data_IF_268282566027
#
_entry.id   IF_268282566027
#
_cell.length_a   1.000
_cell.length_b   1.000
_cell.length_c   1.000
_cell.angle_alpha   90.00
_cell.angle_beta   90.00
_cell.angle_gamma   90.00
#
_symmetry.space_group_name_H-M   'P 1'
#
loop_
_entity.id
_entity.type
_entity.pdbx_description
1 polymer ?
#
# COMPACT_ATOMS: atom_id res chain seq x y z
N UNK A 1 35.40 -33.85 2.15
CA UNK A 1 33.60 -33.43 2.75
C UNK A 1 33.37 -32.38 2.96
N UNK A 2 33.44 -31.16 2.23
CA UNK A 2 33.51 -29.59 2.37
C UNK A 2 31.88 -29.36 2.20
N UNK A 3 31.15 -29.59 3.59
CA UNK A 3 30.10 -28.95 3.71
C UNK A 3 30.21 -27.25 3.69
N UNK A 4 29.62 -26.41 2.80
CA UNK A 4 29.49 -25.53 2.11
C UNK A 4 28.21 -24.42 2.30
N UNK A 5 28.34 -23.72 3.79
CA UNK A 5 27.64 -22.76 4.22
C UNK A 5 26.20 -22.61 3.10
N UNK A 6 25.72 -22.67 3.04
CA UNK A 6 24.58 -21.73 1.76
C UNK A 6 23.99 -20.65 2.95
N UNK A 7 24.84 -18.91 2.78
CA UNK A 7 24.74 -18.18 3.27
C UNK A 7 23.15 -17.15 2.45
N UNK A 8 22.09 -16.89 3.07
CA UNK A 8 20.71 -16.59 2.13
C UNK A 8 21.39 -15.43 2.01
N UNK A 9 20.66 -14.95 0.43
CA UNK A 9 21.10 -14.04 -0.32
C UNK A 9 20.54 -12.69 0.41
N UNK A 10 20.75 -11.56 0.49
CA UNK A 10 20.94 -10.18 1.69
C UNK A 10 19.25 -10.03 1.19
N UNK A 11 18.47 -9.43 1.56
CA UNK A 11 17.58 -9.17 1.40
C UNK A 11 17.63 -7.73 1.32
N UNK A 12 17.41 -7.49 -0.15
CA UNK A 12 17.50 -6.05 -0.77
C UNK A 12 16.41 -4.75 0.02
N UNK A 13 17.16 -4.47 1.14
CA UNK A 13 16.16 -3.08 1.37
C UNK A 13 16.70 -2.12 0.33
N UNK A 14 15.42 -1.87 -0.19
CA UNK A 14 15.43 -0.55 -0.91
C UNK A 14 13.65 -0.03 -1.10
N UNK A 15 13.02 0.12 0.42
CA UNK A 15 12.37 0.96 0.10
C UNK A 15 12.33 2.34 0.58
N UNK A 16 12.91 3.14 0.00
CA UNK A 16 13.10 4.30 -0.40
C UNK A 16 11.66 5.04 -0.90
N UNK A 17 10.93 6.02 -0.09
CA UNK A 17 9.98 6.46 -0.29
C UNK A 17 9.69 6.92 -1.48
N UNK A 18 8.87 6.01 -2.13
CA UNK A 18 8.72 6.17 -3.75
C UNK A 18 7.87 7.39 -4.48
N UNK A 19 8.50 8.54 -4.96
CA UNK A 19 7.49 9.49 -5.21
C UNK A 19 6.14 8.54 -6.15
N UNK A 20 5.41 9.07 -5.63
CA UNK A 20 4.12 8.32 -6.24
C UNK A 20 4.12 8.81 -8.02
N UNK A 21 4.81 9.97 -8.32
CA UNK A 21 4.97 10.29 -9.56
C UNK A 21 6.04 9.36 -10.65
N UNK A 22 7.22 8.72 -9.69
CA UNK A 22 7.85 7.48 -10.23
C UNK A 22 7.10 6.34 -10.47
N UNK A 23 6.31 5.76 -9.62
CA UNK A 23 4.92 5.13 -9.57
C UNK A 23 3.82 4.73 -11.29
N UNK A 24 3.53 6.89 -11.39
CA UNK A 24 2.63 6.62 -12.03
C UNK A 24 3.46 6.53 -13.56
N UNK A 25 5.13 6.46 -13.92
CA UNK A 25 5.42 6.50 -14.69
C UNK A 25 5.78 5.16 -15.07
N UNK A 26 5.72 4.28 -14.54
CA UNK A 26 6.23 2.55 -14.66
C UNK A 26 5.38 1.80 -14.20
N UNK A 27 4.27 1.26 -15.12
CA UNK A 27 3.73 -0.19 -14.79
C UNK A 27 4.49 -1.26 -14.12
N UNK A 28 5.42 -1.19 -14.37
CA UNK A 28 5.95 -2.90 -14.16
C UNK A 28 6.53 -2.48 -12.63
N UNK A 29 7.36 -1.53 -12.16
CA UNK A 29 7.43 -1.46 -10.83
C UNK A 29 6.15 -1.42 -9.80
N UNK A 30 5.17 -1.08 -10.12
CA UNK A 30 4.12 -1.26 -9.23
C UNK A 30 4.04 -2.89 -8.77
N UNK A 31 3.74 -3.73 -10.47
CA UNK A 31 3.10 -5.17 -9.85
C UNK A 31 4.16 -5.87 -9.16
N UNK A 32 5.62 -5.61 -9.57
CA UNK A 32 6.39 -6.17 -8.33
C UNK A 32 6.41 -5.89 -7.46
N UNK A 33 5.88 -4.78 -6.73
CA UNK A 33 5.76 -4.44 -5.28
C UNK A 33 4.80 -5.09 -4.41
N UNK A 34 3.77 -5.69 -5.49
CA UNK A 34 2.69 -5.42 -5.03
C UNK A 34 2.11 -7.35 -5.06
N UNK A 35 2.94 -8.06 -6.24
CA UNK A 35 2.62 -9.32 -6.10
C UNK A 35 3.45 -10.42 -6.19
N UNK A 36 4.78 -10.07 -5.72
CA UNK A 36 5.58 -11.20 -4.75
C UNK A 36 5.17 -11.35 -3.76
N UNK A 37 5.65 -12.43 -3.38
CA UNK A 37 4.82 -12.96 -2.36
C UNK A 37 5.49 -12.83 -1.25
N UNK A 38 7.10 -12.66 -1.33
CA UNK A 38 8.11 -12.14 -0.13
C UNK A 38 8.21 -10.85 0.19
N UNK A 39 7.44 -9.97 -0.66
CA UNK A 39 7.59 -8.27 -0.39
C UNK A 39 6.34 -7.53 -0.74
N UNK A 40 5.17 -8.57 -0.85
CA UNK A 40 3.69 -8.02 -0.43
C UNK A 40 3.59 -7.35 0.59
N UNK A 41 3.44 -5.74 0.67
CA UNK A 41 2.94 -4.89 1.53
C UNK A 41 1.51 -5.22 2.46
N UNK A 42 1.90 -5.09 3.95
CA UNK A 42 0.60 -5.10 4.87
C UNK A 42 -0.21 -3.90 4.26
N UNK A 43 0.64 -2.76 4.54
CA UNK A 43 0.00 -1.51 4.37
C UNK A 43 0.59 -0.98 3.01
N UNK A 44 -0.68 0.30 2.63
CA UNK A 44 0.16 0.87 1.59
C UNK A 44 -0.67 2.61 1.94
N UNK A 45 0.21 3.40 2.00
CA UNK A 45 0.11 4.91 2.37
C UNK A 45 -0.15 5.68 1.49
N UNK A 46 -0.85 6.43 1.22
CA UNK A 46 -0.93 7.09 -0.47
C UNK A 46 -0.75 8.83 0.81
N UNK A 47 0.26 10.02 0.68
CA UNK A 47 0.62 10.60 1.14
C UNK A 47 0.40 11.79 0.20
N UNK A 48 -0.39 12.58 0.45
CA UNK A 48 -0.53 14.27 -0.37
C UNK A 48 -2.35 14.18 -0.38
N UNK A 49 -2.28 16.13 -0.78
CA UNK A 49 -3.36 16.34 -0.86
C UNK A 49 -3.76 15.83 -2.64
N UNK A 50 -3.06 15.87 -3.64
CA UNK A 50 -3.78 15.49 -4.62
C UNK A 50 -4.51 14.56 -4.94
N UNK A 51 -5.74 14.79 -5.38
CA UNK A 51 -6.97 13.70 -5.37
C UNK A 51 -6.92 12.93 -6.88
N UNK A 52 -6.40 13.79 -7.83
CA UNK A 52 -6.23 13.42 -9.13
C UNK A 52 -5.40 12.10 -9.35
N UNK A 53 -4.18 12.46 -8.32
CA UNK A 53 -2.94 11.16 -8.85
C UNK A 53 -3.52 10.25 -7.82
N UNK A 54 -4.12 10.42 -6.17
CA UNK A 54 -4.77 9.31 -5.34
C UNK A 54 -5.54 8.15 -6.47
N UNK A 55 -6.65 9.20 -6.72
CA UNK A 55 -7.61 7.95 -7.65
C UNK A 55 -6.83 7.45 -8.67
N UNK A 56 -5.90 7.82 -9.42
CA UNK A 56 -5.26 7.27 -10.53
C UNK A 56 -4.83 6.15 -10.09
N UNK A 57 -3.73 6.05 -9.02
CA UNK A 57 -2.78 5.06 -8.28
C UNK A 57 -4.01 4.48 -7.65
N UNK A 58 -4.86 4.37 -6.80
CA UNK A 58 -5.93 3.69 -6.43
C UNK A 58 -6.29 2.58 -7.94
N UNK A 59 -6.71 3.37 -8.68
CA UNK A 59 -7.63 2.75 -10.21
C UNK A 59 -6.03 1.76 -10.43
N UNK A 60 -4.65 1.95 -10.51
CA UNK A 60 -3.93 1.19 -10.63
C UNK A 60 -3.17 0.07 -9.91
N UNK A 61 -4.06 0.26 -8.75
CA UNK A 61 -3.69 -0.89 -7.70
C UNK A 61 -4.47 -1.67 -7.82
N UNK A 62 -5.86 -1.49 -7.86
CA UNK A 62 -7.00 -2.26 -8.25
C UNK A 62 -6.79 -3.21 -9.49
N UNK A 63 -6.26 -2.61 -10.40
CA UNK A 63 -5.94 -3.17 -12.12
C UNK A 63 -4.94 -4.71 -11.86
N UNK A 64 -3.91 -3.94 -10.78
CA UNK A 64 -2.97 -4.87 -10.73
C UNK A 64 -2.59 -5.94 -9.87
N UNK A 65 -3.92 -5.95 -9.56
CA UNK A 65 -4.41 -7.09 -8.11
C UNK A 65 -5.75 -8.07 -8.83
N UNK A 66 -6.15 -7.56 -9.45
CA UNK A 66 -7.52 -8.37 -10.13
C UNK A 66 -6.84 -8.44 -11.33
N UNK A 67 -7.01 -9.73 -12.03
CA UNK A 67 -7.09 -10.00 -13.11
C UNK A 67 -8.00 -9.29 -14.36
N UNK A 68 -8.26 -8.91 -15.49
CA UNK A 68 -9.50 -8.25 -15.99
C UNK A 68 -10.98 -9.17 -15.85
N UNK A 69 -10.37 -10.48 -15.77
CA UNK A 69 -11.16 -11.65 -15.56
C UNK A 69 -11.97 -11.81 -14.11
N UNK A 70 -11.74 -11.27 -12.97
CA UNK A 70 -12.22 -11.30 -11.22
C UNK A 70 -13.13 -9.87 -11.72
N UNK A 71 -14.42 -10.38 -11.11
CA UNK A 71 -15.45 -9.31 -10.40
C UNK A 71 -14.98 -8.20 -9.62
N UNK A 72 -14.05 -6.94 -9.83
CA UNK A 72 -13.69 -5.80 -9.64
C UNK A 72 -14.21 -5.63 -8.38
N UNK A 73 -15.79 -5.47 -8.07
CA UNK A 73 -16.61 -4.79 -7.37
C UNK A 73 -16.26 -5.65 -5.62
N UNK A 74 -16.02 -6.86 -5.89
CA UNK A 74 -16.17 -8.03 -4.42
C UNK A 74 -14.85 -7.31 -3.54
N UNK A 75 -13.83 -7.41 -4.46
CA UNK A 75 -12.85 -7.54 -3.95
C UNK A 75 -11.53 -6.03 -3.07
N UNK A 76 -12.96 -5.30 -3.81
CA UNK A 76 -12.50 -3.63 -3.24
C UNK A 76 -13.00 -3.03 -2.40
N UNK A 77 -12.82 -3.06 -1.09
CA UNK A 77 -14.08 -2.07 -0.23
C UNK A 77 -13.38 -0.45 0.20
N UNK A 78 -14.46 0.71 -0.23
CA UNK A 78 -13.68 1.72 0.57
C UNK A 78 -14.63 2.39 1.77
N UNK A 79 -13.77 2.61 2.32
CA UNK A 79 -14.08 3.69 3.86
C UNK A 79 -13.98 5.29 4.10
N UNK A 80 -14.29 6.06 4.34
CA UNK A 80 -14.19 7.00 4.86
C UNK A 80 -13.76 7.42 6.10
N UNK A 81 -12.31 8.26 6.19
CA UNK A 81 -11.58 8.44 7.46
C UNK A 81 -12.60 9.58 8.42
N UNK A 82 -13.26 10.28 7.85
CA UNK A 82 -14.27 11.22 8.69
C UNK A 82 -15.33 10.62 9.41
N UNK A 83 -16.05 9.32 8.67
CA UNK A 83 -17.04 8.75 9.43
C UNK A 83 -16.42 7.76 10.81
N UNK A 84 -14.67 7.90 11.11
CA UNK A 84 -14.45 6.96 12.20
C UNK A 84 -15.17 5.38 11.82
N UNK A 85 -14.68 4.95 11.11
CA UNK A 85 -14.96 3.01 11.42
C UNK A 85 -14.30 2.38 11.65
N UNK A 86 -14.82 1.27 12.74
CA UNK A 86 -14.41 0.42 13.57
C UNK A 86 -13.03 0.15 12.60
N UNK A 87 -11.71 -0.12 13.22
CA UNK A 87 -10.70 -0.47 12.49
C UNK A 87 -10.61 -1.92 12.36
N UNK A 88 -11.18 -2.32 13.15
CA UNK A 88 -11.71 -4.32 13.19
C UNK A 88 -12.18 -4.30 11.96
N UNK A 89 -12.97 -3.67 11.34
CA UNK A 89 -14.27 -4.26 10.51
C UNK A 89 -13.09 -3.88 9.09
N UNK A 90 -12.29 -2.91 9.22
CA UNK A 90 -11.35 -2.74 8.46
C UNK A 90 -10.56 -3.72 8.19
N UNK A 91 -10.11 -4.33 9.06
CA UNK A 91 -8.97 -5.59 8.99
C UNK A 91 -9.27 -6.94 8.97
N UNK A 92 -10.78 -7.05 9.81
CA UNK A 92 -11.49 -8.57 9.09
C UNK A 92 -11.71 -8.62 7.41
N UNK A 93 -11.76 -7.59 6.79
CA UNK A 93 -12.22 -7.17 5.38
C UNK A 93 -10.85 -7.91 4.83
N UNK A 94 -9.58 -7.15 5.00
CA UNK A 94 -8.74 -7.36 4.64
C UNK A 94 -7.88 -8.57 4.90
N UNK A 95 -8.26 -9.44 6.19
CA UNK A 95 -7.94 -10.98 6.30
C UNK A 95 -8.75 -11.66 5.80
N UNK A 96 -9.74 -11.28 5.25
CA UNK A 96 -10.66 -12.05 4.69
C UNK A 96 -10.11 -12.89 3.17
N UNK A 97 -10.20 -14.20 3.30
CA UNK A 97 -8.88 -14.55 2.10
C UNK A 97 -10.30 -15.65 1.29
N UNK A 98 -10.51 -14.81 -0.16
CA UNK A 98 -11.66 -15.58 -0.97
C UNK A 98 -11.07 -17.15 -1.11
N UNK A 99 -11.88 -17.92 -1.00
CA UNK A 99 -11.67 -19.77 -1.02
C UNK A 99 -12.21 -19.61 -2.52
N UNK A 100 -12.48 -19.35 -3.30
CA UNK A 100 -12.73 -19.32 -4.78
C UNK A 100 -12.31 -18.91 -5.60
N UNK A 101 -11.33 -17.21 -5.45
CA UNK A 101 -10.23 -16.33 -6.11
C UNK A 101 -9.03 -16.55 -5.93
N UNK A 102 -8.16 -16.04 -6.56
CA UNK A 102 -6.24 -15.76 -6.05
C UNK A 102 -6.79 -14.24 -6.05
N UNK A 103 -7.30 -13.33 -5.95
CA UNK A 103 -7.75 -11.81 -5.65
C UNK A 103 -7.38 -11.90 -4.46
N UNK A 104 -6.37 -10.86 -4.08
CA UNK A 104 -6.47 -10.35 -2.42
C UNK A 104 -7.37 -9.34 -2.25
N UNK A 105 -8.26 -9.19 -0.86
CA UNK A 105 -9.21 -8.21 -0.67
C UNK A 105 -8.50 -7.31 0.20
N UNK A 106 -9.06 -5.86 -0.54
CA UNK A 106 -8.44 -4.53 -0.42
C UNK A 106 -9.41 -4.00 0.51
N UNK A 107 -9.18 -2.85 1.45
CA UNK A 107 -9.47 -2.28 2.21
C UNK A 107 -8.99 -1.02 1.55
N UNK A 108 -9.57 0.12 1.89
CA UNK A 108 -8.89 1.77 1.57
C UNK A 108 -9.87 2.96 2.82
N UNK A 109 -9.03 3.20 3.33
CA UNK A 109 -9.78 4.43 3.70
C UNK A 109 -9.12 5.53 3.23
N UNK A 110 -10.14 6.19 2.92
CA UNK A 110 -9.87 7.58 1.86
C UNK A 110 -10.15 8.68 3.01
N UNK A 111 -9.46 9.99 3.26
CA UNK A 111 -9.10 11.04 3.82
C UNK A 111 -8.95 10.41 5.53
N UNK A 112 -7.82 9.81 5.49
CA UNK A 112 -7.27 8.80 7.03
C UNK A 112 -6.95 9.55 7.94
N UNK A 113 -6.32 11.16 8.03
CA UNK A 113 -5.84 12.11 8.86
C UNK A 113 -6.67 11.67 10.34
N UNK A 114 -7.63 11.61 10.34
CA UNK A 114 -8.24 11.81 11.74
C UNK A 114 -8.36 10.40 12.69
N UNK A 115 -8.43 9.25 11.30
CA UNK A 115 -8.91 7.57 11.46
C UNK A 115 -7.33 7.06 11.85
N UNK A 116 -6.47 7.65 11.25
CA UNK A 116 -4.59 7.39 11.97
C UNK A 116 -4.44 7.49 12.97
N UNK A 117 -4.59 9.10 13.46
CA UNK A 117 -4.73 9.46 14.67
C UNK A 117 -4.97 8.98 15.95
N UNK A 118 -6.70 8.73 15.50
CA UNK A 118 -7.39 8.15 16.68
C UNK A 118 -6.90 6.12 16.70
N UNK A 119 -6.28 5.96 16.03
CA UNK A 119 -6.17 4.25 15.98
C UNK A 119 -4.79 3.94 15.69
N UNK A 120 -4.02 4.55 16.18
CA UNK A 120 -2.52 4.42 15.80
C UNK A 120 -2.01 3.22 16.22
N UNK A 121 -2.19 2.31 17.20
CA UNK A 121 -1.82 1.72 18.20
C UNK A 121 -2.29 -0.01 17.16
N UNK A 122 -3.73 0.26 16.74
CA UNK A 122 -3.96 -1.21 16.53
C UNK A 122 -3.05 -1.08 14.75
N UNK A 123 -3.09 -0.07 14.20
CA UNK A 123 -2.35 0.04 12.50
C UNK A 123 -1.27 -0.38 13.00
N UNK A 124 -0.45 0.42 13.60
CA UNK A 124 0.97 0.00 14.16
C UNK A 124 1.46 -1.99 14.25
N UNK A 125 0.56 -2.49 15.56
CA UNK A 125 0.27 -3.50 15.19
C UNK A 125 -0.21 -4.36 14.02
N UNK A 126 -0.59 -3.65 13.23
CA UNK A 126 -0.93 -4.21 11.89
C UNK A 126 -0.41 -4.29 10.49
N UNK A 127 0.80 -2.96 10.64
CA UNK A 127 1.75 -2.70 9.62
C UNK A 127 3.32 -3.47 9.96
N UNK A 128 3.03 -4.33 11.39
CA UNK A 128 4.38 -4.97 11.83
C UNK A 128 4.31 -6.38 10.94
N UNK A 129 2.60 -7.16 10.48
CA UNK A 129 2.71 -8.36 10.42
C UNK A 129 3.27 -8.38 9.25
N UNK A 130 3.51 -9.41 8.54
CA UNK A 130 3.65 -9.66 7.01
C UNK A 130 2.23 -10.36 6.26
N UNK A 131 1.95 -9.81 5.43
CA UNK A 131 0.81 -10.05 4.47
C UNK A 131 0.20 -11.80 4.09
N UNK A 132 1.40 -12.40 4.01
CA UNK A 132 1.39 -13.50 3.13
C UNK A 132 0.65 -13.81 1.96
N UNK A 133 -0.49 -13.96 2.31
CA UNK A 133 -1.62 -14.53 1.11
C UNK A 133 -3.21 -13.62 1.72
N UNK A 134 -2.84 -12.59 2.78
CA UNK A 134 -3.77 -12.03 2.96
C UNK A 134 -3.88 -10.45 2.26
N UNK A 135 -4.63 -9.68 1.86
CA UNK A 135 -4.42 -8.59 0.94
C UNK A 135 -3.86 -7.28 1.90
N UNK A 136 -3.86 -6.57 1.83
CA UNK A 136 -3.40 -5.58 2.16
C UNK A 136 -4.55 -4.19 2.50
N UNK A 137 -4.52 -2.90 3.39
CA UNK A 137 -4.96 -1.65 3.78
C UNK A 137 -3.94 -0.60 3.02
N UNK A 138 -5.31 0.22 2.26
CA UNK A 138 -4.28 1.60 1.71
C UNK A 138 -4.82 2.86 2.37
N UNK A 139 -4.18 3.44 3.01
CA UNK A 139 -4.58 4.76 3.54
C UNK A 139 -4.22 5.66 3.17
N UNK A 140 -5.61 6.56 2.67
CA UNK A 140 -4.88 7.83 1.80
C UNK A 140 -4.69 8.80 2.83
N UNK A 141 -3.75 9.78 3.06
CA UNK A 141 -3.35 10.73 4.32
C UNK A 141 -3.38 12.08 3.43
N UNK A 142 -3.39 13.28 3.85
CA UNK A 142 -2.57 14.79 3.50
C UNK A 142 -1.47 14.38 3.91
N UNK A 143 -1.16 14.13 5.41
CA UNK A 143 0.26 14.07 6.10
C UNK A 143 1.02 12.97 6.90
N UNK A 144 1.93 12.35 6.60
CA UNK A 144 2.70 10.74 7.15
C UNK A 144 3.88 11.30 8.02
N UNK A 145 4.01 11.57 9.01
CA UNK A 145 5.09 12.51 10.01
C UNK A 145 6.12 10.95 10.03
N UNK A 146 7.05 11.19 9.56
CA UNK A 146 8.48 9.78 9.52
C UNK A 146 9.08 9.76 10.95
N UNK A 147 8.68 10.38 11.77
CA UNK A 147 9.37 10.65 12.99
C UNK A 147 8.33 9.56 13.88
N UNK A 148 7.14 9.42 13.61
CA UNK A 148 6.04 8.67 14.18
C UNK A 148 6.13 7.03 14.08
N UNK A 149 6.31 6.12 14.81
CA UNK A 149 6.49 4.70 14.83
C UNK A 149 5.75 3.79 13.75
N UNK A 150 4.26 4.51 13.42
CA UNK A 150 3.50 4.01 12.32
C UNK A 150 4.20 4.22 11.15
N UNK A 151 4.80 6.11 10.96
CA UNK A 151 6.03 5.60 9.79
C UNK A 151 6.76 4.78 9.84
N UNK A 152 7.38 4.39 10.75
CA UNK A 152 8.65 3.61 10.58
C UNK A 152 8.36 1.73 10.32
N UNK A 153 7.47 1.59 11.20
CA UNK A 153 6.96 0.09 10.91
C UNK A 153 6.55 0.22 9.35
N UNK A 154 5.22 1.13 8.79
CA UNK A 154 5.16 0.83 7.36
C UNK A 154 6.18 1.22 6.28
N UNK A 155 6.87 2.07 6.81
CA UNK A 155 8.73 2.16 5.77
C UNK A 155 9.52 0.70 5.57
N UNK A 156 9.15 -0.23 6.63
CA UNK A 156 9.86 -1.96 7.09
C UNK A 156 9.11 -2.20 6.79
N UNK A 157 7.77 -2.61 6.50
CA UNK A 157 7.30 -3.90 6.09
C UNK A 157 6.02 -3.45 4.95
N UNK A 158 5.71 -2.01 4.71
CA UNK A 158 4.43 -1.52 4.09
C UNK A 158 5.58 -0.92 2.60
N UNK A 159 4.61 0.15 2.29
CA UNK A 159 4.60 1.13 1.33
C UNK A 159 4.03 2.55 1.45
N UNK A 160 5.08 3.32 1.44
CA UNK A 160 4.53 4.67 1.46
C UNK A 160 4.84 5.35 0.03
N UNK A 161 3.88 5.95 -0.49
CA UNK A 161 3.65 6.35 -1.86
C UNK A 161 3.17 8.00 -1.66
N UNK A 162 4.59 9.03 -1.99
CA UNK A 162 3.92 10.08 -2.11
C UNK A 162 3.53 10.64 -3.16
N UNK A 163 2.02 11.42 -2.95
CA UNK A 163 1.46 11.90 -4.26
C UNK A 163 1.26 13.29 -4.26
N UNK A 164 1.92 14.53 -3.33
CA UNK A 164 2.39 16.20 -3.35
C UNK A 164 2.77 16.05 -4.47
N UNK A 165 2.70 17.36 -5.03
CA UNK A 165 2.83 18.12 -6.46
C UNK A 165 4.41 18.37 -5.81
N UNK A 166 5.34 17.58 -6.71
CA UNK A 166 6.86 18.68 -6.36
C UNK A 166 7.06 19.75 -6.73
N UNK A 167 7.81 20.69 -5.71
CA UNK A 167 7.89 22.00 -5.97
C UNK A 167 8.29 22.57 -7.06
N UNK A 168 9.05 21.51 -8.11
CA UNK A 168 9.37 21.82 -9.45
C UNK A 168 8.83 20.61 -10.59
N UNK A 169 7.74 21.28 -10.99
CA UNK A 169 7.28 19.83 -11.71
C UNK A 169 7.41 19.76 -13.30
N UNK A 170 8.62 19.23 -13.15
CA UNK A 170 9.51 19.01 -15.54
C UNK A 170 8.52 18.46 -15.75
N UNK A 171 7.00 19.23 -16.41
CA UNK A 171 6.04 18.43 -17.25
C UNK A 171 6.79 18.12 -18.57
N UNK A 172 7.76 18.42 -18.77
CA UNK A 172 8.79 17.94 -20.32
C UNK A 172 9.26 16.04 -19.71
N UNK A 173 9.01 15.85 -18.97
CA UNK A 173 9.00 14.35 -19.32
C UNK A 173 8.21 13.86 -19.52
N UNK A 174 6.48 14.49 -19.38
CA UNK A 174 5.39 13.75 -19.07
C UNK A 174 4.38 14.00 -20.37
N UNK A 175 5.68 14.67 -22.20
CA UNK A 175 5.25 15.28 -23.10
C UNK A 175 5.62 14.13 -24.37
N UNK A 176 6.05 13.09 -24.18
CA UNK A 176 6.62 11.95 -25.03
C UNK A 176 5.83 10.39 -25.21
#
# INVERSE_FOLDING_TARGET
MFCRSQGSPPVAKKNVGVLGLDLLLDKKSLKSLLVEPENKPSMVVLVGDNQFVNRHILSRLRKCIHSAEEDDGWAWREFLGEDQPDPRDILDEVATVPMFSTAARIATVRRADSFVSSHREILEKFASRRSGNSGFLVLEVKSFPSNTRLAKVVHQHGLIITTSTPPRFDLTAWLQ
#
